data_IF_112545722601
#
_entry.id   IF_112545722601
#
_cell.length_a   1.000
_cell.length_b   1.000
_cell.length_c   1.000
_cell.angle_alpha   90.00
_cell.angle_beta   90.00
_cell.angle_gamma   90.00
#
_symmetry.space_group_name_H-M   'P 1'
#
loop_
_entity.id
_entity.type
_entity.pdbx_description
1 polymer ?
#
# COMPACT_ATOMS: atom_id res chain seq x y z
N UNK A 1 54.10 -0.36 3.85
CA UNK A 1 53.27 -1.50 3.55
C UNK A 1 52.87 -1.78 4.76
N UNK A 2 52.61 -1.40 6.30
CA UNK A 2 51.78 -1.49 7.09
C UNK A 2 50.72 -0.97 6.91
N UNK A 3 50.45 -0.05 6.22
CA UNK A 3 49.03 1.09 6.28
C UNK A 3 48.54 0.56 5.04
N UNK A 4 49.21 0.04 4.19
CA UNK A 4 48.58 -0.49 2.67
C UNK A 4 47.48 -2.14 2.98
N UNK A 5 48.12 -2.70 3.80
CA UNK A 5 47.36 -3.90 4.66
C UNK A 5 46.37 -3.46 5.47
N UNK A 6 46.02 -2.69 6.61
CA UNK A 6 45.29 -2.38 7.37
C UNK A 6 44.06 -1.53 5.92
N UNK A 7 44.76 -1.02 5.28
CA UNK A 7 43.51 -0.28 4.06
C UNK A 7 42.40 -1.78 3.34
N UNK A 8 43.91 -2.62 3.02
CA UNK A 8 43.14 -3.82 2.05
C UNK A 8 42.54 -4.90 3.03
N UNK A 9 42.35 -4.99 4.42
CA UNK A 9 41.77 -5.26 5.45
C UNK A 9 40.34 -4.44 5.66
N UNK A 10 40.11 -3.20 5.45
CA UNK A 10 39.23 -2.46 6.24
C UNK A 10 38.70 -2.65 4.71
N UNK A 11 38.83 -2.76 3.25
CA UNK A 11 38.09 -2.86 1.93
C UNK A 11 37.85 -4.36 2.27
N UNK A 12 38.18 -4.97 2.74
CA UNK A 12 37.49 -6.55 2.51
C UNK A 12 36.18 -7.02 3.36
N UNK A 13 36.48 -6.02 4.88
CA UNK A 13 35.27 -6.07 5.68
C UNK A 13 34.14 -5.27 5.20
N UNK A 14 34.56 -4.00 4.97
CA UNK A 14 33.42 -3.54 3.68
C UNK A 14 32.83 -3.79 3.15
N UNK A 15 33.17 -4.89 1.91
CA UNK A 15 33.05 -5.69 0.63
C UNK A 15 32.10 -6.57 1.32
N UNK A 16 32.25 -7.61 2.56
CA UNK A 16 31.83 -8.35 3.31
C UNK A 16 30.03 -7.95 3.90
N UNK A 17 30.33 -6.94 4.66
CA UNK A 17 29.21 -6.07 5.06
C UNK A 17 28.61 -5.53 4.27
N UNK A 18 28.72 -5.07 2.81
CA UNK A 18 27.88 -4.96 1.69
C UNK A 18 26.97 -5.97 1.36
N UNK A 19 27.68 -7.30 1.24
CA UNK A 19 27.28 -8.28 0.71
C UNK A 19 26.19 -9.15 1.34
N UNK A 20 26.16 -8.73 3.03
CA UNK A 20 25.58 -8.60 4.03
C UNK A 20 24.54 -8.16 3.77
N UNK A 21 24.17 -6.80 3.77
CA UNK A 21 23.39 -5.95 4.00
C UNK A 21 22.46 -6.24 2.78
N UNK A 22 22.93 -6.50 1.38
CA UNK A 22 22.51 -6.73 0.19
C UNK A 22 21.60 -7.99 0.58
N UNK A 23 21.77 -8.87 1.20
CA UNK A 23 20.81 -9.81 1.03
C UNK A 23 20.05 -9.46 2.34
N UNK A 24 20.47 -9.13 3.65
CA UNK A 24 19.10 -8.59 4.41
C UNK A 24 18.26 -7.81 3.78
N UNK A 25 18.27 -6.65 2.84
CA UNK A 25 17.45 -5.94 2.18
C UNK A 25 16.49 -6.74 1.04
N UNK A 26 16.81 -7.62 0.76
CA UNK A 26 16.88 -8.52 -0.26
C UNK A 26 15.25 -9.31 0.59
N UNK A 27 15.49 -9.75 1.45
CA UNK A 27 14.72 -10.66 2.32
C UNK A 27 13.75 -9.49 3.19
N UNK A 28 14.30 -8.64 3.79
CA UNK A 28 13.30 -7.33 3.78
C UNK A 28 12.17 -6.85 2.40
N UNK A 29 13.01 -7.25 1.65
CA UNK A 29 12.03 -6.56 0.09
C UNK A 29 10.67 -7.79 0.09
N UNK A 30 11.32 -8.99 0.19
CA UNK A 30 10.78 -10.15 0.20
C UNK A 30 9.83 -10.46 1.22
N UNK A 31 10.03 -9.92 2.45
CA UNK A 31 9.12 -9.65 3.41
C UNK A 31 8.24 -9.12 3.71
N UNK A 32 8.58 -7.77 3.58
CA UNK A 32 7.53 -6.71 3.49
C UNK A 32 7.07 -6.56 2.09
N UNK A 33 6.20 -7.79 1.90
CA UNK A 33 5.41 -8.19 0.82
C UNK A 33 4.11 -6.88 0.67
N UNK A 34 4.24 -5.98 0.14
CA UNK A 34 3.31 -5.17 0.12
C UNK A 34 1.83 -5.27 -0.27
N UNK A 35 1.59 -6.79 -1.19
CA UNK A 35 0.24 -8.19 -0.85
C UNK A 35 -0.53 -8.06 0.46
N UNK A 36 0.02 -8.09 1.60
CA UNK A 36 -0.51 -8.73 2.64
C UNK A 36 -1.38 -7.46 3.06
N UNK A 37 -0.55 -6.09 3.10
CA UNK A 37 -0.83 -5.05 3.87
C UNK A 37 -1.91 -4.48 2.75
N UNK A 38 -1.63 -4.60 1.20
CA UNK A 38 -2.62 -3.95 0.10
C UNK A 38 -3.63 -5.16 0.09
N UNK A 39 -3.68 -6.20 0.88
CA UNK A 39 -4.74 -7.54 0.84
C UNK A 39 -5.63 -6.92 2.08
N UNK A 40 -5.00 -6.88 2.98
CA UNK A 40 -6.14 -5.84 4.05
C UNK A 40 -6.66 -5.16 3.84
N UNK A 41 -5.95 -3.79 3.62
CA UNK A 41 -6.75 -2.57 3.32
C UNK A 41 -7.98 -3.04 2.19
N UNK A 42 -7.85 -3.71 1.14
CA UNK A 42 -8.97 -3.92 0.19
C UNK A 42 -10.01 -4.44 0.67
N UNK A 43 -9.44 -5.86 2.04
CA UNK A 43 -10.25 -6.68 2.53
C UNK A 43 -11.10 -5.69 3.43
N UNK A 44 -10.33 -4.09 4.08
CA UNK A 44 -11.31 -3.71 5.18
C UNK A 44 -12.34 -3.04 4.28
N UNK A 45 -12.33 -2.34 3.01
CA UNK A 45 -12.87 -1.63 1.88
C UNK A 45 -13.78 -2.26 1.73
N UNK A 46 -13.70 -3.56 1.36
CA UNK A 46 -14.69 -4.66 0.85
C UNK A 46 -15.61 -4.83 1.96
N UNK A 47 -15.52 -5.08 3.13
CA UNK A 47 -16.10 -5.24 4.45
C UNK A 47 -17.31 -4.52 4.54
N UNK A 48 -17.15 -3.03 4.44
CA UNK A 48 -17.89 -2.28 4.25
C UNK A 48 -19.08 -2.11 3.40
N UNK A 49 -19.17 -2.95 2.15
CA UNK A 49 -19.73 -3.32 0.83
C UNK A 49 -20.43 -4.83 0.98
N UNK A 50 -19.78 -5.63 1.46
CA UNK A 50 -20.07 -6.94 1.55
C UNK A 50 -19.66 -7.62 2.90
N UNK A 51 -20.85 -8.53 3.23
CA UNK A 51 -20.49 -9.53 4.93
C UNK A 51 -19.25 -10.22 4.85
N UNK A 52 -18.50 -10.13 5.78
CA UNK A 52 -17.51 -11.26 5.26
C UNK A 52 -17.30 -12.28 6.38
N UNK A 53 -18.56 -13.09 6.89
CA UNK A 53 -18.82 -14.10 6.98
C UNK A 53 -20.33 -14.66 6.35
N UNK A 54 -20.82 -14.22 5.64
CA UNK A 54 -21.94 -14.76 4.92
C UNK A 54 -21.45 -14.47 3.09
N UNK A 55 -20.27 -13.79 2.93
CA UNK A 55 -20.49 -13.13 1.92
C UNK A 55 -21.63 -12.26 0.88
N UNK A 56 -22.94 -11.74 1.82
CA UNK A 56 -23.66 -11.35 1.38
C UNK A 56 -23.33 -9.95 1.14
N UNK A 57 -24.10 -9.32 0.04
CA UNK A 57 -24.30 -7.47 -0.44
C UNK A 57 -24.50 -7.34 0.85
N UNK A 58 -23.92 -5.71 1.25
CA UNK A 58 -24.36 -4.37 2.24
C UNK A 58 -25.17 -3.79 1.83
N UNK A 59 -26.05 -4.12 1.45
CA UNK A 59 -27.17 -3.29 0.53
C UNK A 59 -27.85 -1.88 1.22
N UNK A 60 -27.64 -1.75 2.32
CA UNK A 60 -28.00 -0.58 2.63
C UNK A 60 -26.43 0.51 2.72
N UNK A 61 -25.43 -0.36 2.90
CA UNK A 61 -24.70 0.76 2.56
C UNK A 61 -23.97 1.06 1.24
N UNK A 62 -24.43 0.11 0.52
CA UNK A 62 -24.41 0.46 -0.99
C UNK A 62 -25.35 1.59 -1.15
N UNK A 63 -26.69 1.42 -0.96
CA UNK A 63 -27.69 2.27 -1.24
C UNK A 63 -27.22 3.97 -0.66
N UNK A 64 -26.59 3.82 0.12
CA UNK A 64 -26.19 5.34 0.70
C UNK A 64 -25.17 5.76 0.42
N UNK A 65 -23.71 5.34 -0.43
CA UNK A 65 -23.14 5.26 -1.48
C UNK A 65 -23.86 5.91 -2.65
N UNK A 66 -24.16 5.40 -3.07
CA UNK A 66 -24.96 5.59 -4.60
C UNK A 66 -25.60 6.54 -4.12
N UNK A 67 -26.47 6.96 -3.31
CA UNK A 67 -27.67 8.08 -2.54
C UNK A 67 -26.38 9.59 -3.12
N UNK A 68 -25.42 9.13 -2.15
CA UNK A 68 -24.30 10.04 -1.93
C UNK A 68 -23.51 10.83 -3.12
N UNK A 69 -22.81 10.03 -3.86
CA UNK A 69 -22.52 10.08 -5.55
C UNK A 69 -23.69 10.79 -6.65
N UNK A 70 -24.90 10.27 -6.15
CA UNK A 70 -26.26 10.71 -6.90
C UNK A 70 -26.65 12.40 -6.59
N UNK A 71 -26.72 12.52 -5.61
CA UNK A 71 -26.06 13.58 -4.83
C UNK A 71 -25.31 14.95 -5.09
N UNK A 72 -24.39 14.56 -4.96
CA UNK A 72 -22.44 15.24 -5.33
C UNK A 72 -23.07 15.43 -6.77
N UNK A 73 -23.54 14.56 -7.38
CA UNK A 73 -23.22 14.92 -9.38
C UNK A 73 -24.84 15.83 -9.49
N UNK A 74 -25.91 15.60 -8.72
CA UNK A 74 -26.94 16.83 -8.97
C UNK A 74 -26.27 18.41 -8.18
N UNK A 75 -26.10 18.46 -7.38
CA UNK A 75 -25.44 19.93 -7.32
C UNK A 75 -24.57 20.33 -8.37
N UNK A 76 -23.61 19.28 -8.37
CA UNK A 76 -23.14 19.53 -9.64
C UNK A 76 -23.38 20.46 -11.12
N UNK A 77 -24.29 19.56 -11.06
CA UNK A 77 -25.32 19.80 -12.47
C UNK A 77 -26.34 21.33 -11.93
N UNK A 78 -26.63 21.51 -11.25
CA UNK A 78 -27.64 22.42 -10.45
C UNK A 78 -26.03 23.24 -10.87
N UNK A 79 -25.37 23.55 -10.18
CA UNK A 79 -23.80 24.24 -9.90
C UNK A 79 -23.95 25.21 -11.84
N UNK A 80 -23.91 23.72 -12.51
CA UNK A 80 -23.24 24.34 -13.94
C UNK A 80 -24.08 24.94 -14.09
N UNK A 81 -25.61 24.61 -14.08
CA UNK A 81 -26.84 25.31 -14.69
C UNK A 81 -27.03 26.77 -14.32
N UNK A 82 -26.77 26.95 -12.87
CA UNK A 82 -26.74 28.07 -12.91
C UNK A 82 -25.44 29.40 -12.95
N UNK A 83 -24.16 29.24 -13.59
CA UNK A 83 -23.35 29.38 -13.75
C UNK A 83 -23.09 29.24 -15.53
N UNK A 84 -24.14 28.77 -16.18
CA UNK A 84 -24.25 28.79 -17.34
C UNK A 84 -25.17 29.38 -18.35
#
# INVERSE_FOLDING_TARGET
>A
MGQDQQLSELEQEIAETRERLATTIDQLLYRAHPRTIVSREVSSIKARFVDTRTGQPRTDNILKAAGAVVGVVAVFVIIRKVVS
#
